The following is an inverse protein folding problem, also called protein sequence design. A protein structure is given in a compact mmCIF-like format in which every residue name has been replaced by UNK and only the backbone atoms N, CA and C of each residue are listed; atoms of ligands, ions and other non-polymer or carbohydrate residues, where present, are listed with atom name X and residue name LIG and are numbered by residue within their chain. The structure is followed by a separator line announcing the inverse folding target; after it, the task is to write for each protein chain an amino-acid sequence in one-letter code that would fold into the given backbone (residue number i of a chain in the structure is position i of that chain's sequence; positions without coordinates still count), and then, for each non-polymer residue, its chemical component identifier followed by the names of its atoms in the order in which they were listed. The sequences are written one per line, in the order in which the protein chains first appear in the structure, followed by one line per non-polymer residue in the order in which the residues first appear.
data_IF_808790827810
#
_entry.id   IF_808790827810
#
_cell.length_a   1.000
_cell.length_b   1.000
_cell.length_c   1.000
_cell.angle_alpha   90.00
_cell.angle_beta   90.00
_cell.angle_gamma   90.00
#
_symmetry.space_group_name_H-M   'P 1'
#
loop_
_entity.id
_entity.type
_entity.pdbx_description
1 polymer ?
#
# COMPACT_ATOMS: atom_id res chain seq x y z
N UNK A 1 -12.15 4.44 -21.21
CA UNK A 1 -11.18 5.16 -21.47
C UNK A 1 -9.96 5.09 -20.28
N UNK A 2 -8.90 4.94 -20.21
CA UNK A 2 -8.33 5.14 -18.93
C UNK A 2 -7.42 6.27 -18.95
N UNK A 3 -8.03 7.49 -18.56
CA UNK A 3 -6.94 8.42 -18.02
C UNK A 3 -5.79 8.22 -17.41
N UNK A 4 -4.65 8.02 -17.78
CA UNK A 4 -3.76 8.23 -17.17
C UNK A 4 -3.35 9.71 -16.79
N UNK A 5 -3.01 9.41 -15.26
CA UNK A 5 -2.25 10.20 -14.59
C UNK A 5 -1.33 10.77 -14.61
N UNK A 6 -1.04 12.15 -14.25
CA UNK A 6 0.16 12.57 -14.38
C UNK A 6 1.23 12.32 -13.41
N UNK A 7 0.84 11.58 -13.04
CA UNK A 7 1.92 11.10 -11.21
C UNK A 7 2.71 9.98 -11.83
N UNK A 8 3.06 9.42 -12.97
CA UNK A 8 3.79 8.42 -13.43
C UNK A 8 5.02 8.89 -13.76
N UNK A 9 6.03 8.28 -13.27
CA UNK A 9 7.64 9.01 -13.65
C UNK A 9 8.63 8.79 -12.72
N UNK A 10 9.79 8.95 -12.68
CA UNK A 10 10.75 8.59 -11.71
C UNK A 10 11.48 10.20 -10.78
N UNK A 11 11.51 10.14 -9.98
CA UNK A 11 12.10 11.04 -9.31
C UNK A 11 13.76 10.63 -8.70
N UNK A 12 14.64 11.05 -9.07
CA UNK A 12 16.13 10.46 -8.97
C UNK A 12 16.49 11.91 -7.90
N UNK A 13 17.15 11.03 -6.79
CA UNK A 13 17.89 11.81 -5.68
C UNK A 13 19.48 12.24 -6.39
N UNK A 14 20.18 12.64 -5.62
CA UNK A 14 21.60 13.34 -6.10
C UNK A 14 22.50 12.18 -5.76
N UNK A 15 22.19 10.90 -5.25
CA UNK A 15 22.72 9.81 -4.99
C UNK A 15 22.45 8.86 -5.96
N UNK A 16 21.20 8.99 -7.26
CA UNK A 16 21.29 8.27 -8.32
C UNK A 16 20.54 7.18 -8.07
N UNK A 17 19.47 7.11 -6.69
CA UNK A 17 18.28 6.57 -6.51
C UNK A 17 17.28 6.66 -6.60
N UNK A 18 16.32 5.94 -7.38
CA UNK A 18 15.09 6.54 -7.79
C UNK A 18 13.87 6.14 -7.27
N UNK A 19 12.87 6.81 -7.31
CA UNK A 19 11.79 6.13 -6.80
C UNK A 19 10.23 6.60 -7.55
N UNK A 20 9.49 5.49 -7.84
CA UNK A 20 8.33 6.21 -8.65
C UNK A 20 7.55 6.91 -8.23
N UNK A 21 6.91 7.53 -8.52
CA UNK A 21 5.92 8.77 -8.65
C UNK A 21 6.59 10.23 -8.78
N UNK A 22 6.13 10.86 -9.29
CA UNK A 22 6.62 12.37 -9.69
C UNK A 22 5.98 12.91 -8.47
N UNK A 23 4.90 12.93 -8.05
CA UNK A 23 4.33 13.72 -7.00
C UNK A 23 4.09 13.07 -5.91
N UNK A 24 5.10 12.13 -5.58
CA UNK A 24 5.21 10.96 -4.57
C UNK A 24 3.94 9.65 -4.45
N UNK A 25 4.31 8.59 -4.03
CA UNK A 25 3.49 7.64 -4.11
C UNK A 25 2.30 7.75 -2.50
N UNK A 26 1.52 6.44 -2.72
CA UNK A 26 0.92 5.99 -1.83
C UNK A 26 0.33 4.57 -1.79
N UNK A 27 0.05 3.74 -0.75
CA UNK A 27 -0.56 2.20 -0.70
C UNK A 27 -1.49 2.50 0.77
N UNK A 28 -2.48 1.46 -0.02
CA UNK A 28 -3.27 1.01 1.19
C UNK A 28 -2.81 0.14 2.62
N UNK A 29 -3.07 0.20 3.61
CA UNK A 29 -2.77 -0.74 4.38
C UNK A 29 -4.41 -0.90 4.88
N UNK A 30 -5.06 -1.99 4.54
CA UNK A 30 -6.24 -2.61 4.64
C UNK A 30 -6.53 -3.86 5.84
N UNK A 31 -6.85 -3.59 7.05
CA UNK A 31 -6.98 -4.61 7.86
C UNK A 31 -8.70 -4.76 8.04
N UNK A 32 -8.77 -6.10 8.32
CA UNK A 32 -9.86 -6.74 8.88
C UNK A 32 -9.60 -7.89 9.24
N UNK A 33 -10.66 -7.92 10.36
CA UNK A 33 -11.01 -9.28 11.02
C UNK A 33 -11.28 -10.82 10.38
N UNK A 34 -10.45 -11.36 10.55
CA UNK A 34 -10.70 -13.04 9.95
C UNK A 34 -11.67 -13.87 11.29
N UNK A 35 -12.35 -14.89 10.50
CA UNK A 35 -13.01 -15.60 11.41
C UNK A 35 -12.64 -16.22 12.91
N UNK A 36 -11.60 -16.47 12.92
CA UNK A 36 -11.24 -16.63 14.10
C UNK A 36 -10.65 -15.68 14.98
N UNK A 37 -10.88 -14.66 14.80
CA UNK A 37 -10.55 -13.00 15.50
C UNK A 37 -9.28 -12.77 15.09
N UNK A 38 -8.50 -12.93 15.01
CA UNK A 38 -7.21 -12.30 14.09
C UNK A 38 -7.43 -11.86 13.08
N UNK A 39 -7.05 -10.35 13.42
CA UNK A 39 -6.77 -9.22 12.77
C UNK A 39 -5.99 -9.76 11.14
N UNK A 40 -6.32 -9.50 10.43
CA UNK A 40 -5.60 -9.63 8.53
C UNK A 40 -5.40 -8.32 7.66
N UNK A 41 -4.09 -8.30 7.07
CA UNK A 41 -4.02 -6.97 6.58
C UNK A 41 -4.01 -7.80 5.33
N UNK A 42 -4.34 -6.65 4.02
CA UNK A 42 -4.14 -7.37 2.48
C UNK A 42 -3.12 -6.79 1.98
N UNK A 43 -1.98 -7.78 1.34
CA UNK A 43 -0.76 -7.64 0.87
C UNK A 43 -1.26 -8.53 -0.47
N UNK A 44 0.08 -7.45 -1.60
CA UNK A 44 0.00 -8.12 -2.74
C UNK A 44 1.40 -8.47 -3.00
N UNK A 45 1.51 -9.61 -3.26
CA UNK A 45 3.05 -10.29 -4.22
C UNK A 45 3.28 -9.67 -5.83
N UNK A 46 4.29 -8.39 -5.54
CA UNK A 46 4.67 -7.92 -7.28
C UNK A 46 5.05 -9.06 -8.18
N UNK A 47 4.68 -8.52 -9.40
CA UNK A 47 5.43 -9.36 -10.11
C UNK A 47 6.57 -9.65 -10.42
N UNK A 48 6.98 -10.71 -11.10
CA UNK A 48 8.78 -11.05 -11.34
C UNK A 48 9.04 -9.98 -12.06
N UNK A 49 8.73 -9.74 -13.58
CA UNK A 49 9.21 -8.72 -14.07
C UNK A 49 9.43 -7.41 -13.93
N UNK A 50 8.58 -6.95 -12.22
CA UNK A 50 8.12 -5.79 -12.00
C UNK A 50 10.00 -5.05 -10.80
N UNK A 51 9.69 -3.96 -10.93
CA UNK A 51 10.76 -3.08 -9.94
C UNK A 51 10.18 -3.89 -8.93
N UNK A 52 11.16 -4.43 -7.56
CA UNK A 52 11.34 -5.76 -6.50
C UNK A 52 10.42 -7.15 -6.73
N UNK A 53 10.22 -7.30 -8.22
CA UNK A 53 9.14 -8.46 -8.44
C UNK A 53 9.86 -9.56 -7.21
N UNK A 54 8.47 -10.30 -6.71
CA UNK A 54 8.34 -11.00 -6.04
C UNK A 54 8.23 -10.68 -4.66
N UNK A 55 8.42 -9.87 -4.36
CA UNK A 55 7.95 -9.35 -2.81
C UNK A 55 6.89 -8.51 -2.72
N UNK A 56 6.54 -8.94 -1.23
CA UNK A 56 5.24 -8.46 -0.98
C UNK A 56 5.21 -7.02 -0.04
N UNK A 57 4.04 -6.47 -1.04
CA UNK A 57 3.88 -4.97 -0.44
C UNK A 57 2.24 -4.56 -0.20
N UNK A 58 2.14 -3.35 -0.03
CA UNK A 58 0.68 -2.68 0.16
C UNK A 58 0.56 -2.50 -1.81
N UNK A 59 -1.02 -2.80 -1.59
CA UNK A 59 -1.73 -1.97 -2.67
C UNK A 59 -1.35 -0.79 -3.17
N UNK A 60 -0.88 -0.11 -4.11
CA UNK A 60 -0.56 1.21 -4.51
C UNK A 60 0.66 1.68 -5.05
N UNK A 61 0.47 2.94 -5.56
CA UNK A 61 1.27 3.32 -6.53
C UNK A 61 1.43 4.90 -6.44
N UNK A 62 1.73 5.50 -7.59
CA UNK A 62 2.14 6.93 -8.00
C UNK A 62 0.80 8.20 -7.97
N UNK A 63 0.93 8.73 -6.75
CA UNK A 63 -0.23 9.90 -6.54
C UNK A 63 -0.01 10.91 -7.96
N UNK A 64 -1.20 11.33 -8.45
CA UNK A 64 -1.01 12.56 -9.29
C UNK A 64 -1.50 13.44 -8.84
N UNK A 65 -1.06 14.67 -9.20
CA UNK A 65 -0.82 15.78 -9.25
C UNK A 65 -2.26 16.47 -8.18
N UNK A 66 -3.28 16.45 -8.75
CA UNK A 66 -4.58 16.87 -8.32
C UNK A 66 -4.84 15.69 -6.99
N UNK A 67 -4.44 14.78 -6.87
CA UNK A 67 -4.82 13.43 -5.53
C UNK A 67 -4.34 14.16 -4.15
N UNK A 68 -5.07 13.89 -3.11
CA UNK A 68 -4.41 13.54 -2.32
C UNK A 68 -3.91 11.97 -2.15
N UNK A 69 -2.93 11.99 -1.05
CA UNK A 69 -2.63 10.62 -0.85
C UNK A 69 -3.78 9.29 -0.72
N UNK A 70 -4.43 9.52 0.08
CA UNK A 70 -5.86 8.83 0.63
C UNK A 70 -6.70 8.28 -0.49
N UNK A 71 -6.96 9.57 -1.54
CA UNK A 71 -7.37 9.06 -2.64
C UNK A 71 -6.78 8.50 -3.96
N UNK A 72 -5.06 8.75 -4.23
CA UNK A 72 -4.36 7.66 -4.55
C UNK A 72 -4.03 6.29 -3.87
N UNK A 73 -3.94 6.01 -3.12
CA UNK A 73 -4.33 4.65 -2.29
C UNK A 73 -5.54 4.09 -2.42
N UNK A 74 -6.53 4.56 -2.31
CA UNK A 74 -7.93 4.03 -2.42
C UNK A 74 -8.41 3.90 -4.10
N UNK A 75 -7.76 4.91 -4.95
CA UNK A 75 -7.55 4.79 -6.69
C UNK A 75 -7.02 3.39 -6.95
N UNK A 76 -5.56 2.91 -6.34
CA UNK A 76 -4.56 2.21 -6.80
C UNK A 76 -5.09 0.87 -6.18
N UNK A 77 -5.47 0.83 -4.83
CA UNK A 77 -6.56 -0.71 -4.32
C UNK A 77 -7.31 -0.66 -5.10
N UNK A 78 -8.47 0.17 -5.38
CA UNK A 78 -9.57 -0.18 -6.26
C UNK A 78 -8.64 -1.28 -7.46
N UNK A 79 -7.69 -0.40 -7.93
CA UNK A 79 -7.87 -0.97 -9.75
C UNK A 79 -6.75 -2.47 -9.67
N UNK A 80 -6.05 -2.54 -8.38
CA UNK A 80 -4.94 -3.65 -8.12
C UNK A 80 -5.82 -4.72 -8.09
N UNK A 81 -6.87 -4.58 -7.35
CA UNK A 81 -7.48 -5.38 -6.06
C UNK A 81 -9.08 -5.49 -5.84
N UNK A 82 -10.04 -4.49 -6.60
CA UNK A 82 -11.12 -4.79 -7.42
C UNK A 82 -11.91 -4.30 -5.97
N UNK A 83 -11.07 -4.06 -4.36
CA UNK A 83 -11.85 -3.05 -3.24
C UNK A 83 -12.04 -2.03 -3.46
N UNK A 84 -13.62 -1.77 -3.10
CA UNK A 84 -14.13 -0.11 -3.92
C UNK A 84 -13.82 0.54 -2.48
N UNK A 85 -13.63 1.79 -2.91
CA UNK A 85 -13.76 3.00 -1.54
C UNK A 85 -14.95 3.03 -0.41
N UNK A 86 -15.68 2.69 -0.96
CA UNK A 86 -16.82 2.79 0.03
C UNK A 86 -17.46 1.13 1.19
N UNK A 87 -15.97 0.54 0.42
CA UNK A 87 -16.21 -1.02 1.11
C UNK A 87 -15.10 -0.78 2.41
N UNK A 88 -14.79 0.38 2.50
CA UNK A 88 -13.59 0.63 3.48
C UNK A 88 -13.97 2.10 4.86
N UNK A 89 -13.39 1.75 6.04
CA UNK A 89 -13.04 3.05 6.55
C UNK A 89 -12.05 3.50 6.59
N UNK A 90 -11.42 4.93 6.23
CA UNK A 90 -9.91 5.31 6.35
C UNK A 90 -9.91 5.63 7.78
N UNK A 91 -8.13 5.33 8.43
CA UNK A 91 -8.59 5.62 10.09
C UNK A 91 -7.05 6.62 9.93
N UNK A 92 -6.17 6.40 9.41
CA UNK A 92 -5.49 7.20 9.45
C UNK A 92 -4.07 7.46 8.03
N UNK A 93 -3.44 8.31 7.66
CA UNK A 93 -2.32 8.43 7.13
C UNK A 93 -1.42 8.74 7.32
N UNK A 94 -0.03 8.10 7.13
CA UNK A 94 1.45 8.64 7.89
C UNK A 94 2.31 8.70 6.53
N UNK A 95 3.48 9.69 6.79
CA UNK A 95 4.39 9.35 5.76
C UNK A 95 5.59 8.10 6.47
N UNK A 96 5.63 7.39 5.45
CA UNK A 96 6.86 6.22 6.12
C UNK A 96 7.57 6.19 5.04
N UNK A 97 7.60 7.14 3.98
CA UNK A 97 9.17 7.53 3.89
C UNK A 97 9.27 8.52 3.08
N UNK A 98 10.38 9.36 3.31
CA UNK A 98 10.67 10.66 2.48
C UNK A 98 12.45 10.68 2.41
N UNK A 99 13.10 10.64 1.55
CA UNK A 99 14.33 10.12 1.46
C UNK A 99 14.66 11.64 1.27
N UNK A 100 16.35 11.86 1.70
CA UNK A 100 17.01 12.68 2.12
C UNK A 100 17.15 13.21 0.53
N UNK A 101 17.21 14.67 0.74
CA UNK A 101 17.54 15.47 -0.87
C UNK A 101 16.38 15.34 -1.53
N UNK A 102 15.36 14.68 -1.85
CA UNK A 102 14.44 14.36 -2.75
C UNK A 102 13.26 15.24 -2.14
N UNK A 103 12.06 15.46 -2.95
CA UNK A 103 10.78 16.11 -2.39
C UNK A 103 9.63 14.75 -2.74
N UNK A 104 10.04 13.47 -2.90
CA UNK A 104 9.14 12.54 -2.93
C UNK A 104 9.08 11.63 -1.40
N UNK A 105 8.05 11.08 -1.26
CA UNK A 105 6.97 10.66 -0.18
C UNK A 105 6.27 9.40 -0.46
N UNK A 106 6.22 8.63 0.12
CA UNK A 106 5.55 7.64 0.20
C UNK A 106 4.73 7.69 1.36
N UNK A 107 3.28 7.44 1.44
CA UNK A 107 2.57 7.59 2.41
C UNK A 107 1.36 6.44 2.37
N UNK A 108 1.25 5.61 3.63
CA UNK A 108 1.03 4.91 4.12
C UNK A 108 -0.90 5.25 4.24
N UNK A 109 -1.69 4.93 3.52
CA UNK A 109 -2.99 5.02 4.17
C UNK A 109 -3.93 3.55 4.80
N UNK A 110 -4.32 3.89 6.32
CA UNK A 110 -4.81 3.10 6.94
C UNK A 110 -6.20 3.04 6.83
N UNK A 111 -6.91 1.83 7.00
CA UNK A 111 -8.25 1.49 6.71
C UNK A 111 -8.54 0.29 7.08
N UNK A 112 -9.96 0.14 7.29
CA UNK A 112 -10.60 -1.40 7.65
C UNK A 112 -11.52 -1.47 6.86
N UNK A 113 -11.84 -2.76 7.00
CA UNK A 113 -13.12 -3.48 6.25
C UNK A 113 -13.76 -3.99 7.36
N UNK A 114 -14.59 -4.35 7.24
CA UNK A 114 -15.71 -5.10 8.23
C UNK A 114 -15.66 -6.71 8.15
N UNK A 115 -14.97 -7.04 7.27
CA UNK A 115 -14.76 -8.90 6.91
C UNK A 115 -13.37 -8.38 5.78
N UNK A 116 -13.15 -9.36 5.49
CA UNK A 116 -11.88 -9.82 4.61
C UNK A 116 -12.92 -9.98 3.24
N UNK A 117 -12.64 -9.16 2.38
CA UNK A 117 -13.38 -8.62 1.36
C UNK A 117 -12.55 -9.88 -0.07
N UNK A 118 -13.54 -10.28 -0.62
CA UNK A 118 -13.29 -10.93 -1.83
C UNK A 118 -12.47 -9.83 -2.55
N UNK A 119 -11.15 -10.91 -3.05
CA UNK A 119 -10.01 -9.49 -4.14
C UNK A 119 -9.90 -10.10 -5.33
N UNK A 120 -9.48 -9.44 -6.27
CA UNK A 120 -9.08 -10.06 -7.71
C UNK A 120 -7.48 -9.81 -8.15
N UNK A 121 -6.67 -10.56 -8.39
CA UNK A 121 -5.90 -9.33 -8.89
C UNK A 121 -5.67 -8.84 -10.18
N UNK A 122 -5.24 -7.87 -10.41
CA UNK A 122 -4.64 -7.33 -11.44
C UNK A 122 -2.94 -7.88 -12.52
N UNK A 123 -3.42 -7.39 -13.96
CA UNK A 123 -2.06 -8.15 -14.13
C UNK A 123 -0.71 -7.91 -13.54
N UNK A 124 -0.34 -7.12 -13.01
CA UNK A 124 0.85 -6.54 -12.41
C UNK A 124 1.13 -6.92 -11.03
N UNK A 125 -0.05 -7.76 -10.66
CA UNK A 125 -0.07 -8.54 -8.90
C UNK A 125 0.30 -10.02 -9.85
N UNK A 126 1.39 -10.43 -9.15
CA UNK A 126 0.88 -12.27 -9.08
C UNK A 126 0.47 -12.63 -8.28
N UNK A 127 -0.34 -12.23 -6.98
CA UNK A 127 -1.20 -12.62 -5.86
C UNK A 127 -1.37 -11.21 -4.77
N UNK A 128 -2.73 -11.57 -4.54
CA UNK A 128 -3.49 -10.84 -3.74
C UNK A 128 -3.45 -11.80 -2.06
N UNK A 129 -3.40 -11.63 -1.10
CA UNK A 129 -3.31 -12.48 0.24
C UNK A 129 -4.14 -11.78 1.18
N UNK A 130 -4.78 -11.95 2.01
CA UNK A 130 -5.42 -11.69 3.53
C UNK A 130 -4.70 -12.43 4.45
N UNK A 131 -3.14 -11.52 5.22
CA UNK A 131 -2.35 -12.54 5.67
C UNK A 131 -2.84 -12.03 7.52
N UNK A 132 -1.96 -12.94 8.13
CA UNK A 132 -2.55 -12.23 9.36
C UNK A 132 -1.59 -11.69 9.95
N UNK A 133 -1.98 -10.43 10.66
CA UNK A 133 -0.71 -9.76 11.39
C UNK A 133 0.51 -10.11 11.78
N UNK A 134 0.71 -11.29 12.35
CA UNK A 134 1.42 -11.99 13.14
C UNK A 134 2.78 -12.49 11.83
N UNK A 135 2.32 -13.12 10.73
CA UNK A 135 2.78 -13.40 9.60
C UNK A 135 3.65 -12.30 8.78
N UNK A 136 3.11 -11.43 8.82
CA UNK A 136 2.92 -10.59 7.88
C UNK A 136 5.17 -10.44 7.78
N UNK A 137 5.51 -10.77 8.86
CA UNK A 137 6.99 -10.55 9.15
C UNK A 137 7.90 -11.98 8.23
N UNK A 138 6.96 -12.92 7.98
CA UNK A 138 7.49 -14.53 7.70
C UNK A 138 7.42 -14.26 5.61
N UNK A 139 6.98 -13.24 5.35
CA UNK A 139 7.07 -13.21 4.32
C UNK A 139 8.14 -12.37 3.44
N UNK A 140 8.31 -12.41 2.59
CA UNK A 140 9.68 -11.37 1.88
C UNK A 140 8.85 -10.29 1.09
N UNK A 141 9.67 -9.61 2.34
CA UNK A 141 8.33 -7.86 2.14
C UNK A 141 9.55 -6.84 1.09
N UNK A 142 8.57 -6.32 0.85
CA UNK A 142 9.23 -4.97 -0.07
C UNK A 142 10.09 -4.25 0.81
N UNK A 143 10.86 -3.78 0.85
CA UNK A 143 11.78 -3.21 1.42
C UNK A 143 11.63 -1.76 2.40
N UNK A 144 10.92 -1.47 1.53
CA UNK A 144 9.90 -0.14 2.12
C UNK A 144 9.00 -0.44 3.28
N UNK A 145 8.13 -1.48 2.66
CA UNK A 145 7.73 -2.31 3.50
C UNK A 145 8.25 -2.69 4.92
N UNK A 146 9.03 -3.80 4.49
CA UNK A 146 9.70 -4.30 5.61
C UNK A 146 10.44 -2.86 6.60
N UNK A 147 10.46 -1.87 6.00
CA UNK A 147 11.30 -0.88 6.97
C UNK A 147 10.26 -0.65 7.90
N UNK A 148 9.12 -0.28 7.24
CA UNK A 148 8.11 0.84 7.89
C UNK A 148 6.69 -0.44 9.17
N UNK A 149 7.10 -1.63 8.55
CA UNK A 149 6.19 -2.82 9.82
C UNK A 149 5.89 -2.57 11.11
N UNK A 150 6.73 -2.45 11.85
CA UNK A 150 7.05 -2.08 12.87
C UNK A 150 6.36 -1.41 13.56
N UNK A 151 6.68 0.18 13.13
CA UNK A 151 6.31 1.19 13.37
C UNK A 151 4.19 1.00 12.96
N UNK A 152 4.07 0.71 11.66
CA UNK A 152 2.56 0.40 11.36
C UNK A 152 1.80 -0.24 12.14
N UNK A 153 2.68 -1.74 12.59
CA UNK A 153 1.98 -2.65 13.71
C UNK A 153 1.60 -1.92 14.60
N UNK A 154 2.43 -1.26 15.43
CA UNK A 154 1.81 -0.38 16.43
C UNK A 154 0.81 0.96 16.65
N UNK A 155 0.77 1.45 15.32
CA UNK A 155 -0.41 2.18 14.97
C UNK A 155 -1.72 1.34 14.74
N UNK A 156 -1.70 0.24 14.23
CA UNK A 156 -2.78 -0.42 13.95
C UNK A 156 -3.28 -1.00 15.08
N UNK A 157 -2.01 -1.61 16.48
CA UNK A 157 -2.70 -2.22 17.77
C UNK A 157 -3.57 -0.52 18.69
N UNK A 158 -3.36 0.97 17.94
CA UNK A 158 -3.64 1.94 18.99
C UNK A 158 -4.88 2.48 18.47
N UNK A 159 -5.05 1.98 17.01
CA UNK A 159 -6.98 2.11 15.90
C UNK A 159 -7.37 1.11 16.69
N UNK A 160 -7.23 0.08 17.24
CA UNK A 160 -8.31 -0.58 17.78
C UNK A 160 -9.10 -0.17 19.33
N UNK A 161 -9.98 0.67 19.16
CA UNK A 161 -10.77 1.25 19.58
C UNK A 161 -11.98 0.80 19.59
N UNK A 162 -12.78 0.10 20.65
CA UNK A 162 -14.02 -0.09 20.06
C UNK A 162 -15.01 0.85 20.24
#
# INVERSE_FOLDING_TARGET
MIVRGDGNGWVVSATGSRYWGRYGAAGLLLRAPAPDGVSAVLLQRRALWSHQGGTWGLPGGARDSHETAERAALREAHEESGVGPDQVDLRASVVTAAPVGTDWTYTTVIADAAELLPVVACVESAELRWVAEPDVTDLRLHPGLAASWQALRGMLALTVTS
#
